data_IF_069250162200
#
_entry.id   IF_069250162200
#
_cell.length_a   1.000
_cell.length_b   1.000
_cell.length_c   1.000
_cell.angle_alpha   90.00
_cell.angle_beta   90.00
_cell.angle_gamma   90.00
#
_symmetry.space_group_name_H-M   'P 1'
#
loop_
_entity.id
_entity.type
_entity.pdbx_description
1 polymer ?
#
# COMPACT_ATOMS: atom_id res chain seq x y z
N UNK A 1 14.68 -30.29 0.61
CA UNK A 1 14.42 -30.17 2.63
C UNK A 1 14.95 -28.85 2.74
N UNK A 2 16.07 -27.94 1.67
CA UNK A 2 16.18 -26.21 2.25
C UNK A 2 15.67 -25.67 1.73
N UNK A 3 14.46 -25.45 0.92
CA UNK A 3 13.88 -24.31 0.06
C UNK A 3 12.61 -23.46 0.96
N UNK A 4 12.49 -24.62 2.48
CA UNK A 4 11.43 -23.61 3.47
C UNK A 4 11.93 -23.02 4.45
N UNK A 5 12.96 -23.44 4.55
CA UNK A 5 13.63 -22.28 5.56
C UNK A 5 14.23 -20.68 4.62
N UNK A 6 14.72 -20.36 3.48
CA UNK A 6 14.76 -19.03 3.19
C UNK A 6 13.34 -18.56 3.05
N UNK A 7 12.13 -19.38 2.76
CA UNK A 7 10.72 -18.72 2.18
C UNK A 7 9.81 -17.91 3.69
N UNK A 8 10.09 -18.90 4.59
CA UNK A 8 9.98 -18.94 5.61
C UNK A 8 10.21 -17.55 6.35
N UNK A 9 11.79 -17.39 6.28
CA UNK A 9 12.06 -16.07 6.56
C UNK A 9 11.99 -15.20 5.94
N UNK A 10 11.98 -14.98 4.67
CA UNK A 10 11.85 -13.73 3.86
C UNK A 10 10.42 -13.36 3.77
N UNK A 11 9.15 -14.57 4.29
CA UNK A 11 8.07 -14.08 4.28
C UNK A 11 7.64 -13.56 6.06
N UNK A 12 8.41 -13.60 6.87
CA UNK A 12 8.17 -13.23 8.42
C UNK A 12 9.23 -11.63 8.37
N UNK A 13 10.18 -12.17 7.32
CA UNK A 13 11.45 -10.67 7.43
C UNK A 13 10.51 -9.32 6.83
N UNK A 14 9.53 -9.65 5.85
CA UNK A 14 8.14 -8.94 4.61
C UNK A 14 7.79 -8.18 6.22
N UNK A 15 6.92 -8.96 6.89
CA UNK A 15 5.85 -8.60 7.69
C UNK A 15 6.59 -7.69 9.01
N UNK A 16 7.83 -7.95 9.40
CA UNK A 16 8.23 -7.27 10.39
C UNK A 16 9.30 -5.68 10.04
N UNK A 17 9.35 -6.03 8.68
CA UNK A 17 10.05 -5.05 7.58
C UNK A 17 8.97 -3.85 7.70
N UNK A 18 7.83 -4.25 7.35
CA UNK A 18 6.70 -2.61 6.95
C UNK A 18 6.07 -2.30 8.50
N UNK A 19 6.25 -2.84 9.36
CA UNK A 19 5.65 -2.67 10.70
C UNK A 19 6.23 -0.84 11.19
N UNK A 20 7.97 -0.93 10.87
CA UNK A 20 8.47 0.12 11.53
C UNK A 20 7.88 1.47 10.85
N UNK A 21 7.68 1.19 9.35
CA UNK A 21 7.03 2.21 8.23
C UNK A 21 5.92 2.75 8.79
N UNK A 22 4.75 1.64 8.73
CA UNK A 22 3.50 1.81 9.85
C UNK A 22 3.41 3.05 11.05
N UNK A 23 3.98 2.14 12.06
CA UNK A 23 4.30 3.02 13.27
C UNK A 23 4.80 4.32 13.35
N UNK A 24 5.97 4.68 12.25
CA UNK A 24 6.34 6.09 12.10
C UNK A 24 5.17 6.92 11.57
N UNK A 25 4.37 6.37 10.43
CA UNK A 25 3.19 7.45 9.81
C UNK A 25 2.01 7.35 10.78
N UNK A 26 1.72 6.42 11.68
CA UNK A 26 0.82 6.53 12.41
C UNK A 26 0.79 7.18 13.60
N UNK A 27 1.90 6.93 14.69
CA UNK A 27 2.08 7.48 15.65
C UNK A 27 3.20 8.92 15.80
N UNK A 28 3.71 9.14 14.55
CA UNK A 28 5.10 10.02 14.46
C UNK A 28 5.14 10.94 12.98
N UNK A 29 3.50 11.49 12.69
CA UNK A 29 3.52 12.07 11.25
C UNK A 29 4.66 13.23 10.81
N UNK A 30 4.49 13.83 12.32
CA UNK A 30 5.70 14.98 11.56
C UNK A 30 7.02 15.17 12.18
N UNK A 31 7.53 13.84 12.65
CA UNK A 31 8.91 13.49 12.88
C UNK A 31 9.69 13.71 11.73
N UNK A 32 11.16 14.78 11.74
CA UNK A 32 11.86 14.24 10.42
C UNK A 32 12.55 13.21 10.06
N UNK A 33 12.48 12.49 11.13
CA UNK A 33 12.79 10.93 10.03
C UNK A 33 11.83 10.38 9.15
N UNK A 34 10.81 10.45 9.91
CA UNK A 34 9.29 9.81 9.31
C UNK A 34 9.19 10.37 8.06
N UNK A 35 9.33 11.73 7.35
CA UNK A 35 9.27 12.24 6.53
C UNK A 35 10.70 12.21 5.58
N UNK A 36 11.78 11.58 6.21
CA UNK A 36 12.46 11.40 5.24
C UNK A 36 12.92 10.26 4.96
N UNK A 37 12.37 8.86 5.67
CA UNK A 37 12.08 7.86 5.44
C UNK A 37 10.73 7.81 4.30
N UNK A 38 9.94 8.28 4.55
CA UNK A 38 8.77 8.08 3.49
C UNK A 38 9.21 9.14 2.40
N UNK A 39 10.06 10.00 2.48
CA UNK A 39 10.69 10.36 1.00
C UNK A 39 11.10 9.48 0.28
N UNK A 40 11.93 8.71 0.85
CA UNK A 40 12.71 7.62 0.26
C UNK A 40 11.95 6.66 -0.43
N UNK A 41 12.29 6.08 -2.14
CA UNK A 41 11.44 4.75 -2.50
C UNK A 41 12.07 3.71 -2.01
N UNK A 42 13.46 3.40 -0.86
CA UNK A 42 14.04 2.74 -0.99
C UNK A 42 13.72 1.49 -0.11
N UNK A 43 12.38 1.99 0.78
CA UNK A 43 12.10 0.38 1.84
C UNK A 43 11.02 -0.33 0.56
N UNK A 44 10.54 0.32 -0.50
CA UNK A 44 9.60 0.03 -1.75
C UNK A 44 10.93 -1.32 -2.71
N UNK A 45 11.72 -0.36 -2.94
CA UNK A 45 12.58 -1.41 -3.68
C UNK A 45 12.72 -2.52 -2.77
N UNK A 46 13.48 -2.40 -2.09
CA UNK A 46 13.87 -3.76 -1.10
C UNK A 46 12.78 -4.49 -0.81
N UNK A 47 11.75 -4.35 -0.60
CA UNK A 47 10.18 -5.29 -0.86
C UNK A 47 10.17 -5.91 -2.35
N UNK A 48 9.78 -5.34 -3.51
CA UNK A 48 10.08 -5.30 -4.69
C UNK A 48 10.95 -6.34 -5.17
N UNK A 49 12.20 -6.12 -4.60
CA UNK A 49 13.71 -7.40 -4.72
C UNK A 49 13.00 -8.22 -4.19
N UNK A 50 12.27 -8.51 -2.80
CA UNK A 50 12.01 -9.65 -2.18
C UNK A 50 10.87 -10.44 -3.06
N UNK A 51 9.96 -9.45 -3.63
CA UNK A 51 8.82 -9.95 -4.80
C UNK A 51 9.55 -10.65 -5.89
N UNK A 52 10.35 -9.90 -6.65
CA UNK A 52 11.11 -10.01 -8.05
C UNK A 52 11.74 -11.61 -7.50
N UNK A 53 12.55 -11.63 -6.66
CA UNK A 53 13.53 -12.91 -5.82
C UNK A 53 12.23 -14.09 -5.76
N UNK A 54 11.19 -13.99 -5.23
CA UNK A 54 10.47 -15.19 -4.63
C UNK A 54 9.68 -15.51 -5.84
N UNK A 55 9.21 -14.28 -6.85
CA UNK A 55 8.40 -14.69 -8.01
C UNK A 55 9.84 -15.52 -9.49
N UNK A 56 10.54 -15.08 -9.25
CA UNK A 56 11.68 -15.53 -10.26
C UNK A 56 12.13 -17.27 -10.03
N UNK A 57 12.68 -17.51 -8.73
CA UNK A 57 12.67 -18.84 -8.21
C UNK A 57 11.20 -19.57 -8.38
N UNK A 58 9.79 -19.21 -8.35
CA UNK A 58 9.04 -20.24 -8.01
C UNK A 58 8.29 -20.13 -9.77
N UNK A 59 8.77 -19.60 -10.34
CA UNK A 59 7.80 -19.30 -11.80
C UNK A 59 8.68 -20.88 -12.65
N UNK A 60 7.57 -21.22 -13.02
CA UNK A 60 7.13 -22.58 -13.57
C UNK A 60 6.58 -22.65 -14.79
N UNK A 61 6.53 -23.05 -15.54
CA UNK A 61 5.73 -23.00 -16.86
C UNK A 61 4.52 -23.20 -16.53
N UNK A 62 3.72 -24.10 -15.81
CA UNK A 62 2.87 -24.55 -15.42
C UNK A 62 1.87 -23.16 -15.04
N UNK A 63 2.61 -21.97 -14.01
CA UNK A 63 1.74 -20.99 -13.38
C UNK A 63 2.08 -19.88 -14.52
N UNK A 64 3.61 -20.33 -15.63
CA UNK A 64 3.21 -18.85 -16.34
C UNK A 64 2.06 -19.08 -17.27
N UNK A 65 1.68 -20.06 -17.70
CA UNK A 65 0.72 -20.95 -18.45
C UNK A 65 -0.84 -19.87 -17.52
N UNK A 66 -0.82 -20.60 -16.28
CA UNK A 66 -1.90 -20.01 -15.72
C UNK A 66 -2.17 -18.25 -15.29
N UNK A 67 -1.12 -17.49 -15.31
CA UNK A 67 -1.00 -16.32 -15.61
C UNK A 67 -1.69 -15.55 -16.86
N UNK A 68 -1.25 -16.29 -18.10
CA UNK A 68 -1.57 -16.07 -19.21
C UNK A 68 -2.72 -16.42 -19.63
N UNK A 69 -3.92 -16.75 -19.22
CA UNK A 69 -5.06 -17.30 -19.71
C UNK A 69 -5.91 -17.24 -17.87
N UNK A 70 -6.02 -16.50 -17.24
CA UNK A 70 -6.64 -16.68 -15.66
C UNK A 70 -7.42 -17.08 -15.62
N UNK A 71 -7.92 -18.58 -15.05
CA UNK A 71 -8.96 -18.84 -14.46
C UNK A 71 -9.03 -19.06 -13.05
N UNK A 72 -10.05 -18.26 -12.38
CA UNK A 72 -10.82 -18.50 -10.90
C UNK A 72 -10.52 -19.99 -10.21
N UNK A 73 -10.34 -20.93 -10.86
CA UNK A 73 -9.87 -22.02 -10.53
C UNK A 73 -8.55 -22.77 -10.56
N UNK A 74 -7.38 -22.21 -11.36
CA UNK A 74 -6.41 -22.07 -12.12
C UNK A 74 -5.58 -21.33 -10.76
N UNK A 75 -6.47 -19.81 -10.31
CA UNK A 75 -5.79 -18.96 -9.06
C UNK A 75 -6.33 -19.62 -8.12
N UNK A 76 -7.01 -20.48 -7.66
CA UNK A 76 -7.62 -20.88 -6.14
C UNK A 76 -6.44 -22.35 -5.81
N UNK A 77 -6.26 -22.61 -7.20
CA UNK A 77 -5.24 -24.00 -7.04
C UNK A 77 -3.55 -23.42 -6.98
N UNK A 78 -3.14 -22.51 -7.87
CA UNK A 78 -2.27 -21.54 -7.33
C UNK A 78 -1.69 -21.06 -5.76
N UNK A 79 -2.85 -21.07 -5.55
CA UNK A 79 -2.72 -20.25 -3.57
C UNK A 79 -2.81 -21.34 -2.68
N UNK A 80 -2.74 -22.93 -3.28
CA UNK A 80 -2.73 -23.75 -2.40
C UNK A 80 -0.91 -24.03 -1.97
N UNK A 81 -0.15 -23.73 -2.60
CA UNK A 81 1.11 -23.79 -2.80
C UNK A 81 1.64 -22.35 -1.89
N UNK A 82 2.52 -22.86 -0.82
CA UNK A 82 3.03 -21.88 0.17
C UNK A 82 3.98 -21.04 -0.46
N UNK A 83 4.66 -21.18 -1.59
CA UNK A 83 5.73 -19.88 -2.43
C UNK A 83 4.68 -19.38 -2.62
N UNK A 84 3.25 -19.85 -3.72
CA UNK A 84 2.52 -18.69 -4.31
C UNK A 84 2.01 -17.73 -3.26
N UNK A 85 1.47 -18.02 -1.85
CA UNK A 85 0.85 -17.81 -0.97
C UNK A 85 2.04 -16.69 -0.24
N UNK A 86 3.07 -16.86 -0.55
CA UNK A 86 4.08 -15.69 -0.02
C UNK A 86 4.32 -14.74 -0.68
N UNK A 87 4.23 -14.98 -2.68
CA UNK A 87 4.84 -13.97 -3.38
C UNK A 87 3.46 -13.47 -3.27
N UNK A 88 1.82 -13.54 -3.24
CA UNK A 88 1.10 -12.79 -3.09
C UNK A 88 1.04 -11.69 -2.33
N UNK A 89 1.33 -12.47 -0.95
CA UNK A 89 1.56 -11.60 0.32
C UNK A 89 2.61 -10.87 0.35
N UNK A 90 4.09 -10.82 -0.05
CA UNK A 90 4.71 -9.85 -0.43
C UNK A 90 4.17 -8.66 -1.15
N UNK A 91 3.34 -8.92 -2.54
CA UNK A 91 3.02 -8.40 -3.18
C UNK A 91 1.74 -7.34 -2.91
N UNK A 92 1.02 -8.04 -1.81
CA UNK A 92 0.46 -7.40 -0.36
C UNK A 92 0.69 -6.23 -0.03
N UNK A 93 1.85 -6.65 0.83
CA UNK A 93 2.67 -5.87 1.62
C UNK A 93 3.39 -3.97 1.14
N UNK A 94 3.64 -5.00 -0.50
CA UNK A 94 4.48 -4.16 -1.12
C UNK A 94 3.29 -2.62 -1.57
N UNK A 95 2.08 -3.21 -1.97
CA UNK A 95 1.03 -2.30 -2.53
C UNK A 95 0.75 -1.90 -1.88
N UNK A 96 0.01 -1.94 -0.48
CA UNK A 96 -0.40 -1.49 0.69
C UNK A 96 0.48 -0.32 1.38
N UNK A 97 1.61 -0.89 1.52
CA UNK A 97 2.82 0.42 2.06
C UNK A 97 2.86 1.24 1.32
N UNK A 98 2.72 1.36 -0.28
CA UNK A 98 2.55 2.28 -1.15
C UNK A 98 1.43 3.36 -1.14
N UNK A 99 0.27 2.54 -0.66
CA UNK A 99 -0.85 3.36 -1.15
C UNK A 99 -1.23 4.01 0.81
N UNK A 100 -0.29 3.45 1.65
CA UNK A 100 0.20 4.19 2.62
C UNK A 100 0.89 4.89 3.06
N UNK A 101 2.20 5.35 2.29
CA UNK A 101 2.63 6.05 1.87
C UNK A 101 1.90 7.45 1.13
N UNK A 102 0.96 6.71 0.17
CA UNK A 102 0.60 8.07 -0.69
C UNK A 102 -0.35 8.87 0.40
N UNK A 103 -1.31 7.72 1.04
CA UNK A 103 -2.49 8.79 2.64
C UNK A 103 -1.55 9.74 2.96
N UNK A 104 -0.86 9.01 3.66
CA UNK A 104 0.56 10.14 4.46
C UNK A 104 1.24 11.18 3.90
N UNK A 105 1.17 11.12 2.69
CA UNK A 105 1.35 12.11 2.20
C UNK A 105 0.50 13.39 1.89
N UNK A 106 -0.58 12.89 1.38
CA UNK A 106 -1.95 13.63 0.88
C UNK A 106 -2.18 14.18 1.87
N UNK A 107 -2.21 13.71 3.20
CA UNK A 107 -3.09 14.23 4.64
C UNK A 107 -1.72 15.17 4.83
N UNK A 108 -0.67 15.10 4.69
CA UNK A 108 0.65 16.13 5.06
C UNK A 108 0.36 17.25 4.21
N UNK A 109 0.26 16.78 3.20
CA UNK A 109 -0.39 18.32 2.05
C UNK A 109 -1.50 19.22 2.70
N UNK A 110 -2.43 18.22 2.94
CA UNK A 110 -4.42 18.72 2.90
C UNK A 110 -4.26 19.03 4.78
N UNK A 111 -3.51 19.00 5.51
CA UNK A 111 -3.51 18.79 6.66
C UNK A 111 -5.18 18.09 7.10
N UNK A 112 -5.41 16.82 6.86
CA UNK A 112 -6.62 15.54 6.64
C UNK A 112 -5.67 14.89 7.58
N UNK A 113 -6.69 14.75 8.80
CA UNK A 113 -6.44 13.66 9.32
C UNK A 113 -6.05 12.17 8.95
N UNK A 114 -5.40 11.43 8.65
CA UNK A 114 -4.98 9.89 8.32
C UNK A 114 -4.53 8.55 8.68
N UNK A 115 -4.80 8.81 10.04
CA UNK A 115 -4.66 7.80 11.51
C UNK A 115 -5.48 6.69 11.50
N UNK A 116 -7.06 6.79 10.93
CA UNK A 116 -7.70 5.53 10.61
C UNK A 116 -7.70 5.28 9.18
N UNK A 117 -7.23 6.15 8.39
CA UNK A 117 -7.15 5.48 6.72
C UNK A 117 -6.02 4.44 6.69
N UNK A 118 -4.46 5.12 7.63
CA UNK A 118 -3.85 4.23 7.42
C UNK A 118 -3.29 3.00 8.35
N UNK A 119 -4.71 2.96 9.35
CA UNK A 119 -4.85 1.92 10.50
C UNK A 119 -5.55 0.83 9.44
N UNK A 120 -6.67 1.10 9.28
CA UNK A 120 -7.39 0.69 8.09
C UNK A 120 -7.00 -0.05 6.66
N UNK A 121 -5.88 0.59 6.04
CA UNK A 121 -4.87 0.50 4.90
C UNK A 121 -3.89 -0.88 5.59
N UNK A 122 -3.15 -0.90 6.50
CA UNK A 122 -2.22 -1.41 7.27
C UNK A 122 -3.13 -3.10 7.29
N UNK A 123 -4.44 -3.43 7.37
CA UNK A 123 -5.14 -4.01 7.55
C UNK A 123 -5.61 -5.19 6.25
N UNK A 124 -6.62 -3.93 5.19
CA UNK A 124 -7.06 -4.07 4.13
C UNK A 124 -6.66 -2.82 2.95
N UNK A 125 -5.37 -2.67 2.60
CA UNK A 125 -4.85 -1.38 1.43
C UNK A 125 -6.35 -0.53 0.98
N UNK A 126 -7.25 -1.51 0.20
CA UNK A 126 -8.44 -1.07 -0.16
C UNK A 126 -9.27 -0.28 0.38
N UNK A 127 -9.61 -0.44 1.39
CA UNK A 127 -10.32 -0.28 2.90
C UNK A 127 -9.59 1.47 3.29
N UNK A 128 -8.39 1.15 3.23
CA UNK A 128 -7.69 2.70 3.92
C UNK A 128 -7.51 3.44 2.97
N UNK A 129 -7.54 3.11 1.51
CA UNK A 129 -7.64 4.21 0.68
C UNK A 129 -9.23 4.88 0.36
N UNK A 130 -10.35 4.01 0.66
CA UNK A 130 -11.47 4.82 0.37
C UNK A 130 -11.96 5.43 1.80
N UNK A 131 -11.24 5.02 2.70
CA UNK A 131 -11.57 5.76 4.21
C UNK A 131 -10.83 6.85 3.80
N UNK A 132 -9.76 7.04 3.28
CA UNK A 132 -9.06 8.83 2.95
C UNK A 132 -9.80 9.34 2.07
N UNK A 133 -10.37 8.71 0.62
CA UNK A 133 -10.86 9.88 -0.42
C UNK A 133 -12.45 9.92 0.10
N UNK A 134 -12.56 9.42 0.91
CA UNK A 134 -14.09 10.02 1.70
C UNK A 134 -13.49 11.30 2.58
N UNK A 135 -12.73 10.86 3.24
CA UNK A 135 -11.90 11.83 4.75
C UNK A 135 -11.66 13.17 3.81
N UNK A 136 -11.30 13.10 3.19
CA UNK A 136 -10.34 14.07 1.89
C UNK A 136 -11.45 14.90 1.28
N UNK A 137 -12.86 14.26 0.94
CA UNK A 137 -14.12 14.73 0.45
C UNK A 137 -14.65 15.68 0.71
N UNK A 138 -14.87 14.64 2.23
CA UNK A 138 -15.79 16.00 3.58
C UNK A 138 -14.80 16.62 4.09
N UNK A 139 -13.35 16.56 4.11
CA UNK A 139 -12.66 17.88 4.47
C UNK A 139 -12.73 19.35 3.72
N UNK A 140 -12.61 18.82 2.76
CA UNK A 140 -12.92 19.94 1.73
C UNK A 140 -14.08 20.56 1.16
N UNK A 141 -15.12 19.91 1.58
CA UNK A 141 -16.70 20.34 1.51
C UNK A 141 -16.57 21.36 2.64
N UNK A 142 -15.77 20.97 4.06
CA UNK A 142 -16.46 21.66 5.38
C UNK A 142 -15.02 22.83 5.15
N UNK A 143 -14.14 22.73 4.75
CA UNK A 143 -12.98 23.86 4.34
C UNK A 143 -12.45 24.32 3.10
N UNK A 144 -13.37 24.72 2.44
CA UNK A 144 -13.12 25.11 1.10
C UNK A 144 -11.36 25.64 0.96
N UNK A 145 -10.57 25.65 0.29
CA UNK A 145 -9.36 26.28 0.01
C UNK A 145 -10.04 27.99 -0.15
N UNK A 146 -9.73 28.89 0.51
CA UNK A 146 -9.35 30.60 0.78
C UNK A 146 -9.79 31.26 -0.83
N UNK A 147 -9.92 30.59 -2.08
CA UNK A 147 -10.22 31.33 -3.10
C UNK A 147 -10.88 30.96 -3.68
N UNK A 148 -11.94 30.32 -3.82
CA UNK A 148 -13.48 30.04 -4.15
C UNK A 148 -14.15 31.05 -3.65
N UNK A 149 -14.17 32.38 -3.56
CA UNK A 149 -15.28 33.19 -2.77
C UNK A 149 -16.02 33.67 -4.41
N UNK A 150 -16.80 32.93 -5.20
CA UNK A 150 -17.86 33.32 -5.78
C UNK A 150 -17.49 34.71 -6.72
N UNK A 151 -17.24 33.91 -8.20
CA UNK A 151 -17.74 35.48 -9.20
C UNK A 151 -18.49 35.07 -9.73
N UNK A 152 -19.89 34.94 -9.00
CA UNK A 152 -21.06 34.77 -9.63
C UNK A 152 -21.98 36.23 -9.71
N UNK A 153 -21.57 37.19 -11.04
CA UNK A 153 -21.94 37.73 -11.48
C UNK A 153 -23.26 37.80 -11.89
N UNK A 154 -24.57 38.22 -11.72
CA UNK A 154 -25.60 38.67 -12.30
C UNK A 154 -25.82 39.46 -13.34
N UNK A 155 -25.99 38.68 -14.52
CA UNK A 155 -26.17 39.04 -15.66
C UNK A 155 -27.34 40.22 -15.22
N UNK A 156 -27.11 41.32 -15.27
CA UNK A 156 -27.72 42.92 -15.74
C UNK A 156 -28.64 42.85 -16.96
N UNK A 157 -29.78 42.59 -17.00
CA UNK A 157 -30.50 43.80 -18.22
C UNK A 157 -29.81 43.77 -19.69
#
# INVERSE_FOLDING_TARGET
MTLNLPLNFLFDGANVFVLPFWTLMILLPNWGVTRRVMASFLPFVALAAVYIYLFAVNLNPETAEALANPKLTDIARFFTEESAAAIAWVHFLVMDLFVGRWIYWEGQKSGVWTVHSLVLCLFAGPMGLLSHIVTAWVSQKFFPPSGETTTAAPSAS
#
